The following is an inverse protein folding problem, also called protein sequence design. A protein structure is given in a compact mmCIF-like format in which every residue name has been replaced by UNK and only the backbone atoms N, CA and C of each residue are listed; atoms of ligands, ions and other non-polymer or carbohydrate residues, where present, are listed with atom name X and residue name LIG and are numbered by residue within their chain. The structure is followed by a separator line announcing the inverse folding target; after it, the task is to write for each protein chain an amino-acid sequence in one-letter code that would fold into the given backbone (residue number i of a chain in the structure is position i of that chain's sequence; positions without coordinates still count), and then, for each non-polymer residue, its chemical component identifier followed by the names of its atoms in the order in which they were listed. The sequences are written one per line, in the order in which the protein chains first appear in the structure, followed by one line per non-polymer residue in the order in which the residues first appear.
data_IF_104211850408
#
_entry.id   IF_104211850408
#
_cell.length_a   1.000
_cell.length_b   1.000
_cell.length_c   1.000
_cell.angle_alpha   90.00
_cell.angle_beta   90.00
_cell.angle_gamma   90.00
#
_symmetry.space_group_name_H-M   'P 1'
#
loop_
_entity.id
_entity.type
_entity.pdbx_description
1 polymer ?
#
# COMPACT_ATOMS: atom_id res chain seq x y z
N UNK A 1 -1.92 2.32 9.21
CA UNK A 1 -1.81 1.08 9.53
C UNK A 1 -0.54 0.28 9.79
N UNK A 2 -0.42 -0.04 11.15
CA UNK A 2 0.60 -1.28 11.40
C UNK A 2 0.84 -2.25 10.68
N UNK A 3 1.88 -3.00 10.03
CA UNK A 3 2.09 -3.85 9.33
C UNK A 3 2.37 -5.19 10.77
N UNK A 4 1.80 -6.02 10.33
CA UNK A 4 1.54 -7.39 10.60
C UNK A 4 2.39 -8.74 10.13
N UNK A 5 2.47 -8.84 8.96
CA UNK A 5 3.38 -9.68 8.31
C UNK A 5 4.76 -9.84 8.84
N UNK A 6 5.71 -11.16 9.51
CA UNK A 6 6.62 -11.15 9.20
C UNK A 6 7.63 -10.74 8.78
N UNK A 7 7.28 -10.42 7.22
CA UNK A 7 8.23 -10.21 6.24
C UNK A 7 7.74 -8.71 5.73
N UNK A 8 7.13 -8.08 6.54
CA UNK A 8 6.48 -6.35 5.91
C UNK A 8 5.92 -6.61 4.12
N UNK A 9 6.37 -5.63 3.55
CA UNK A 9 5.71 -5.28 2.49
C UNK A 9 6.94 -6.00 1.59
N UNK A 10 6.54 -7.30 1.17
CA UNK A 10 7.29 -8.20 0.53
C UNK A 10 6.71 -8.56 -1.22
N UNK A 11 7.36 -9.37 -2.48
CA UNK A 11 6.94 -9.26 -3.48
C UNK A 11 6.17 -9.60 -3.71
N UNK A 12 5.48 -10.68 -3.60
CA UNK A 12 4.50 -11.50 -3.93
C UNK A 12 3.11 -10.66 -3.98
N UNK A 13 2.84 -10.39 -2.18
CA UNK A 13 1.66 -9.36 -1.96
C UNK A 13 1.46 -8.35 -2.49
N UNK A 14 2.78 -7.50 -2.40
CA UNK A 14 3.16 -6.25 -2.95
C UNK A 14 2.88 -6.03 -4.44
N UNK A 15 2.73 -7.25 -5.27
CA UNK A 15 3.08 -7.13 -6.66
C UNK A 15 1.23 -7.42 -6.76
N UNK A 16 0.28 -8.21 -6.50
CA UNK A 16 -1.00 -8.27 -6.42
C UNK A 16 -1.87 -7.14 -6.04
N UNK A 17 -1.10 -6.52 -4.92
CA UNK A 17 -1.61 -4.79 -4.51
C UNK A 17 -2.07 -4.19 -5.20
N UNK A 18 -0.66 -4.17 -5.63
CA UNK A 18 -0.31 -2.77 -6.96
C UNK A 18 -1.07 -3.00 -8.46
N UNK A 19 -1.50 -4.53 -8.59
CA UNK A 19 -1.96 -4.64 -9.65
C UNK A 19 -3.88 -3.95 -9.60
N UNK A 20 -4.17 -4.56 -8.37
CA UNK A 20 -5.64 -4.34 -7.94
C UNK A 20 -5.52 -2.97 -7.88
N UNK A 21 -4.51 -1.98 -7.36
CA UNK A 21 -4.88 -0.55 -7.25
C UNK A 21 -4.64 0.29 -8.38
N UNK A 22 -3.83 -0.35 -9.73
CA UNK A 22 -4.17 0.39 -10.99
C UNK A 22 -5.24 0.07 -11.78
N UNK A 23 -6.43 -1.12 -11.03
CA UNK A 23 -7.76 -1.22 -11.65
C UNK A 23 -8.36 0.14 -11.55
N UNK A 24 -7.67 1.37 -10.59
CA UNK A 24 -8.34 2.50 -9.98
C UNK A 24 -8.09 3.80 -10.44
N UNK A 25 -8.86 4.83 -10.53
CA UNK A 25 -8.26 5.86 -11.27
C UNK A 25 -7.44 6.79 -10.21
N UNK A 26 -8.18 6.75 -8.59
CA UNK A 26 -7.37 7.27 -7.66
C UNK A 26 -5.68 7.45 -7.40
N UNK A 27 -4.65 8.17 -7.09
CA UNK A 27 -3.99 8.10 -6.68
C UNK A 27 -3.65 7.95 -5.37
N UNK A 28 -2.61 7.12 -5.22
CA UNK A 28 -2.71 5.93 -3.78
C UNK A 28 -0.98 6.23 -3.40
N UNK A 29 -1.19 6.91 -2.45
CA UNK A 29 0.95 7.30 -1.73
C UNK A 29 1.02 6.64 -0.56
N UNK A 30 1.53 6.13 -0.30
CA UNK A 30 2.31 5.31 1.13
C UNK A 30 3.16 5.98 1.83
N UNK A 31 3.02 6.33 3.05
CA UNK A 31 4.13 6.92 3.79
C UNK A 31 4.73 6.56 5.04
N UNK A 32 5.97 6.40 4.95
CA UNK A 32 6.68 5.82 6.18
C UNK A 32 7.84 6.82 6.79
N UNK A 33 7.17 7.54 8.10
CA UNK A 33 7.98 7.99 8.73
C UNK A 33 7.90 9.59 7.55
N UNK A 34 9.15 10.40 7.31
CA UNK A 34 9.31 11.56 6.44
C UNK A 34 9.69 10.85 5.19
N UNK A 35 9.22 9.85 4.52
CA UNK A 35 9.42 8.92 3.17
C UNK A 35 8.30 8.64 2.61
N UNK A 36 7.77 8.79 1.37
CA UNK A 36 6.62 8.29 0.69
C UNK A 36 6.88 8.08 -0.70
N UNK A 37 5.92 6.85 -1.09
CA UNK A 37 5.81 6.43 -2.25
C UNK A 37 5.05 6.63 -3.18
N UNK A 38 4.24 6.37 -4.76
CA UNK A 38 3.32 5.95 -5.37
C UNK A 38 3.01 4.35 -5.11
N UNK A 39 1.88 3.90 -4.24
CA UNK A 39 1.55 2.27 -4.33
C UNK A 39 1.54 2.02 -5.43
N UNK A 40 0.96 2.59 -6.60
CA UNK A 40 0.89 2.30 -7.61
C UNK A 40 2.10 1.60 -8.41
N UNK A 41 3.44 1.63 -7.93
CA UNK A 41 4.85 1.94 -8.54
C UNK A 41 5.26 0.52 -7.73
N UNK A 42 5.55 -0.69 -8.39
CA UNK A 42 6.20 -1.80 -7.29
C UNK A 42 7.92 -1.88 -6.74
N UNK A 43 8.73 -1.21 -7.36
CA UNK A 43 10.14 -0.98 -6.99
C UNK A 43 10.06 -0.30 -6.34
N UNK A 44 9.15 1.24 -6.33
CA UNK A 44 9.69 2.47 -5.20
C UNK A 44 8.49 1.24 -4.16
N UNK A 45 7.60 1.15 -3.55
CA UNK A 45 6.45 0.36 -2.99
C UNK A 45 7.62 -0.63 -2.13
N UNK A 46 8.53 -1.53 -2.76
CA UNK A 46 9.40 -2.27 -2.30
C UNK A 46 10.79 -1.40 -1.83
N UNK A 47 11.19 -0.56 -2.74
CA UNK A 47 12.42 0.44 -1.95
C UNK A 47 11.84 1.24 -1.30
N UNK A 48 10.58 1.01 -0.31
CA UNK A 48 10.40 2.65 0.97
C UNK A 48 11.09 1.52 1.99
N UNK A 49 11.06 0.13 1.99
CA UNK A 49 11.65 -1.01 2.95
C UNK A 49 10.53 -1.06 4.54
N UNK A 50 9.29 -1.23 4.05
CA UNK A 50 8.69 -1.74 5.22
C UNK A 50 8.49 -2.79 5.60
N UNK A 51 8.81 -2.58 7.57
CA UNK A 51 8.66 -3.92 7.63
C UNK A 51 7.80 -4.52 8.91
N UNK A 52 7.59 -5.26 9.57
CA UNK A 52 6.95 -5.79 10.50
C UNK A 52 6.80 -4.63 11.74
N UNK A 53 5.64 -4.36 12.36
CA UNK A 53 5.66 -3.62 13.53
C UNK A 53 5.46 -2.19 12.80
N UNK A 54 5.95 -1.91 11.33
CA UNK A 54 5.73 -0.25 11.11
C UNK A 54 4.88 0.01 10.91
N UNK A 55 4.49 1.47 11.03
CA UNK A 55 3.34 2.23 10.89
C UNK A 55 3.56 3.06 9.54
N UNK A 56 2.55 2.77 9.08
CA UNK A 56 2.29 3.70 7.51
C UNK A 56 0.97 4.11 7.49
N UNK A 57 1.09 5.37 6.63
CA UNK A 57 0.55 5.94 6.65
C UNK A 57 -0.58 6.12 5.06
N UNK A 58 -1.69 5.90 4.33
CA UNK A 58 -1.70 5.59 3.24
C UNK A 58 -3.00 6.55 2.94
N UNK A 59 -2.41 7.77 1.82
CA UNK A 59 -3.41 8.69 1.51
C UNK A 59 -3.94 8.00 0.53
N UNK A 60 -5.49 7.99 -0.18
CA UNK A 60 -6.12 7.57 -1.51
C UNK A 60 -6.70 9.00 -1.83
N UNK A 61 -6.58 9.70 -3.30
CA UNK A 61 -7.50 10.64 -4.00
C UNK A 61 -8.01 10.64 -5.06
N UNK A 62 -9.38 10.60 -5.65
CA UNK A 62 -9.66 10.55 -6.86
C UNK A 62 -11.10 10.48 -6.84
N UNK A 63 -11.30 10.36 -7.86
CA UNK A 63 -13.09 9.88 -8.34
C UNK A 63 -13.70 8.81 -7.93
N UNK A 64 -12.87 8.36 -7.48
CA UNK A 64 -13.35 6.32 -6.77
C UNK A 64 -12.37 6.74 -5.84
N UNK A 65 -11.62 7.15 -5.06
CA UNK A 65 -11.43 7.21 -3.96
C UNK A 65 -11.85 6.16 -2.65
N UNK A 66 -12.94 6.24 -2.37
CA UNK A 66 -13.67 5.62 -1.33
C UNK A 66 -13.74 4.01 -1.48
N UNK A 67 -13.82 3.66 -3.07
CA UNK A 67 -13.77 2.27 -3.26
C UNK A 67 -12.72 1.53 -3.55
N UNK A 68 -11.42 2.32 -3.80
CA UNK A 68 -10.29 2.30 -3.61
C UNK A 68 -9.79 1.71 -2.42
N UNK A 69 -9.74 2.82 -1.21
CA UNK A 69 -9.54 3.20 -0.27
C UNK A 69 -9.99 1.47 0.52
N UNK A 70 -11.40 1.31 0.48
CA UNK A 70 -11.95 0.14 1.01
C UNK A 70 -11.07 -1.62 0.35
N UNK A 71 -10.87 -1.27 -0.56
CA UNK A 71 -10.05 -2.60 -1.05
C UNK A 71 -8.51 -2.48 -0.36
N UNK A 72 -7.82 -1.13 -0.35
CA UNK A 72 -6.60 -1.54 0.00
C UNK A 72 -6.56 -1.85 1.79
N UNK A 73 -7.88 -0.97 2.27
CA UNK A 73 -7.54 -1.24 4.00
C UNK A 73 -7.79 -3.11 3.69
N UNK A 74 -9.31 -3.48 3.32
CA UNK A 74 -9.47 -5.01 3.11
C UNK A 74 -7.80 -5.71 2.53
N UNK A 75 -7.17 -5.46 1.49
CA UNK A 75 -5.87 -5.95 1.32
C UNK A 75 -4.70 -6.04 2.62
N UNK A 76 -4.78 -4.73 3.36
CA UNK A 76 -3.61 -4.63 3.84
C UNK A 76 -4.32 -5.42 5.69
N UNK A 77 -5.43 -5.58 6.32
CA UNK A 77 -6.06 -5.71 6.87
C UNK A 77 -5.63 -7.68 6.49
N UNK A 78 -5.84 -8.33 5.76
CA UNK A 78 -5.53 -9.61 5.18
C UNK A 78 -4.32 -10.18 5.23
N UNK A 79 -3.48 -9.45 4.43
CA UNK A 79 -2.68 -9.71 3.98
C UNK A 79 -1.40 -8.86 4.93
N UNK A 80 -1.42 -7.90 5.01
CA UNK A 80 -0.10 -7.08 5.82
C UNK A 80 -0.36 -6.86 7.34
#
# INVERSE_FOLDING_TARGET
YTITDPNGIHARPAGLLVKQLKAYKSTVTIFKGDKNVDMKKLLALMGLGVKQGDLVTVRVEGEDEEACAAELEKFLKETF
#
